data_IF_141245706358
#
_entry.id   IF_141245706358
#
_cell.length_a   1.000
_cell.length_b   1.000
_cell.length_c   1.000
_cell.angle_alpha   90.00
_cell.angle_beta   90.00
_cell.angle_gamma   90.00
#
_symmetry.space_group_name_H-M   'P 1'
#
loop_
_entity.id
_entity.type
_entity.pdbx_description
1 polymer ?
#
# COMPACT_ATOMS: atom_id res chain seq x y z
N UNK A 1 -23.79 -18.35 25.24
CA UNK A 1 -22.65 -20.08 24.44
C UNK A 1 -21.85 -18.70 23.63
N UNK A 2 -20.52 -18.38 23.64
CA UNK A 2 -19.89 -17.55 22.57
C UNK A 2 -19.23 -18.70 21.58
N UNK A 3 -19.89 -18.89 20.03
CA UNK A 3 -19.33 -19.68 19.31
C UNK A 3 -18.30 -18.87 18.48
N UNK A 4 -17.16 -19.67 18.67
CA UNK A 4 -15.66 -18.92 17.99
C UNK A 4 -15.42 -19.80 16.91
N UNK A 5 -15.33 -19.02 15.48
CA UNK A 5 -15.44 -20.18 14.07
C UNK A 5 -14.31 -19.15 13.44
N UNK A 6 -13.26 -19.83 13.22
CA UNK A 6 -12.02 -19.45 12.33
C UNK A 6 -12.54 -19.76 10.90
N UNK A 7 -12.55 -18.65 10.34
CA UNK A 7 -12.46 -18.79 8.67
C UNK A 7 -11.92 -18.42 8.02
N UNK A 8 -11.24 -18.90 7.17
CA UNK A 8 -10.40 -18.49 5.76
C UNK A 8 -11.41 -17.74 4.95
N UNK A 9 -9.90 -16.55 4.36
CA UNK A 9 -10.81 -16.22 3.61
C UNK A 9 -10.40 -16.83 2.34
N UNK A 10 -11.45 -17.64 1.50
CA UNK A 10 -10.75 -18.05 0.51
C UNK A 10 -10.48 -17.48 -1.23
N UNK A 11 -11.51 -16.75 -1.21
CA UNK A 11 -11.53 -15.73 -2.77
C UNK A 11 -11.43 -14.04 -2.46
N UNK A 12 -11.19 -13.62 -2.59
CA UNK A 12 -11.48 -12.43 -3.08
C UNK A 12 -11.78 -11.88 -4.57
N UNK A 13 -12.71 -11.04 -4.65
CA UNK A 13 -12.84 -10.67 -6.31
C UNK A 13 -12.26 -9.52 -6.84
N UNK A 14 -10.97 -10.20 -7.54
CA UNK A 14 -9.78 -9.78 -8.36
C UNK A 14 -10.12 -7.95 -9.09
N UNK A 15 -11.28 -8.06 -9.77
CA UNK A 15 -11.94 -6.55 -10.87
C UNK A 15 -12.09 -5.23 -10.05
N UNK A 16 -12.90 -5.94 -9.17
CA UNK A 16 -14.30 -5.17 -8.34
C UNK A 16 -13.20 -4.44 -7.03
N UNK A 17 -12.14 -5.40 -6.36
CA UNK A 17 -11.47 -4.71 -5.35
C UNK A 17 -10.01 -3.88 -6.12
N UNK A 18 -10.02 -3.91 -7.35
CA UNK A 18 -8.50 -3.18 -7.89
C UNK A 18 -8.98 -1.98 -8.31
N UNK A 19 -10.39 -2.11 -8.61
CA UNK A 19 -11.02 -0.92 -9.15
C UNK A 19 -11.33 -0.16 -8.23
N UNK A 20 -11.61 -0.64 -6.72
CA UNK A 20 -12.20 0.15 -5.82
C UNK A 20 -10.88 1.08 -5.37
N UNK A 21 -9.73 0.03 -4.68
CA UNK A 21 -8.57 0.36 -4.36
C UNK A 21 -7.70 1.22 -5.02
N UNK A 22 -7.88 0.95 -6.70
CA UNK A 22 -7.55 2.33 -7.09
C UNK A 22 -7.86 3.89 -7.30
N UNK A 23 -9.38 3.36 -7.43
CA UNK A 23 -9.77 4.89 -7.20
C UNK A 23 -9.76 5.83 -6.03
N UNK A 24 -9.33 4.69 -4.72
CA UNK A 24 -9.32 5.16 -3.30
C UNK A 24 -7.98 5.92 -3.42
N UNK A 25 -6.44 5.29 -3.96
CA UNK A 25 -5.56 5.36 -4.26
C UNK A 25 -5.33 7.05 -4.29
N UNK A 26 -5.86 6.96 -5.93
CA UNK A 26 -6.04 8.32 -6.57
C UNK A 26 -7.01 9.14 -5.88
N UNK A 27 -7.87 9.15 -5.42
CA UNK A 27 -8.28 10.40 -4.36
C UNK A 27 -7.54 10.78 -2.92
N UNK A 28 -6.71 9.95 -2.82
CA UNK A 28 -5.41 10.22 -1.69
C UNK A 28 -4.81 10.61 -2.24
N UNK A 29 -4.02 10.14 -3.52
CA UNK A 29 -2.88 10.86 -3.80
C UNK A 29 -3.24 12.62 -4.22
N UNK A 30 -4.68 12.87 -4.85
CA UNK A 30 -5.19 14.24 -5.37
C UNK A 30 -4.94 14.97 -3.94
N UNK A 31 -5.78 14.22 -2.65
CA UNK A 31 -5.26 14.82 -1.57
C UNK A 31 -4.32 15.67 -0.87
N UNK A 32 -3.17 14.58 -0.96
CA UNK A 32 -1.56 15.28 -0.78
C UNK A 32 -1.51 16.17 -1.95
N UNK A 33 -1.51 15.77 -3.26
CA UNK A 33 -0.72 16.82 -3.67
C UNK A 33 -1.60 18.27 -3.48
N UNK A 34 -2.98 18.45 -3.42
CA UNK A 34 -3.44 19.50 -2.97
C UNK A 34 -2.47 20.08 -1.48
N UNK A 35 -2.54 19.76 -0.89
CA UNK A 35 -1.37 19.45 0.68
C UNK A 35 -0.18 19.90 0.18
N UNK A 36 0.65 19.23 -0.51
CA UNK A 36 1.60 19.63 -1.53
C UNK A 36 2.05 20.72 -1.73
N UNK A 37 0.88 20.99 -2.71
CA UNK A 37 1.08 22.35 -3.42
C UNK A 37 1.12 23.38 -2.50
N UNK A 38 0.43 23.66 -1.42
CA UNK A 38 0.00 24.44 -0.15
C UNK A 38 1.73 24.58 0.33
N UNK A 39 1.87 23.33 0.56
CA UNK A 39 3.55 23.80 1.92
C UNK A 39 4.77 23.41 0.88
N UNK A 40 4.60 22.58 0.15
CA UNK A 40 6.17 22.64 -0.51
C UNK A 40 6.78 23.78 -1.20
N UNK A 41 6.16 24.43 -1.94
CA UNK A 41 6.76 25.70 -2.17
C UNK A 41 7.46 27.05 -1.17
N UNK A 42 6.84 26.55 -0.17
CA UNK A 42 6.73 27.96 1.06
C UNK A 42 8.16 26.91 1.73
N UNK A 43 7.95 25.77 1.86
CA UNK A 43 9.72 25.06 2.40
C UNK A 43 10.48 25.13 1.40
N UNK A 44 10.53 24.82 -0.01
CA UNK A 44 11.62 24.36 -1.23
C UNK A 44 11.80 26.05 -1.47
N UNK A 45 11.29 27.02 -1.60
CA UNK A 45 11.52 28.35 -1.84
C UNK A 45 12.54 29.14 -0.83
N UNK A 46 12.51 28.35 0.51
CA UNK A 46 13.28 29.14 1.77
C UNK A 46 14.79 28.04 1.73
N UNK A 47 14.78 26.99 1.14
CA UNK A 47 15.69 25.78 1.01
C UNK A 47 16.79 26.25 0.57
N UNK A 48 15.57 26.61 -0.83
CA UNK A 48 16.48 27.59 -2.39
C UNK A 48 17.43 28.73 -1.74
N UNK A 49 16.76 29.71 -0.95
CA UNK A 49 17.43 30.73 -0.49
C UNK A 49 18.72 30.49 0.49
N UNK A 50 18.46 30.04 1.20
CA UNK A 50 19.84 29.06 2.10
C UNK A 50 20.49 28.60 0.99
N UNK A 51 20.36 27.80 0.31
CA UNK A 51 21.25 27.35 -0.74
C UNK A 51 22.52 28.34 -1.21
N UNK A 52 21.82 29.46 -1.88
CA UNK A 52 21.95 30.52 -2.57
C UNK A 52 22.72 31.37 -1.87
N UNK A 53 22.39 31.77 -0.46
CA UNK A 53 23.30 32.07 0.20
C UNK A 53 24.55 31.57 0.99
N UNK A 54 24.30 30.06 0.84
CA UNK A 54 25.41 29.36 1.42
C UNK A 54 26.61 29.05 0.16
N UNK A 55 25.99 29.76 -1.01
CA UNK A 55 27.04 29.56 -2.24
C UNK A 55 26.78 28.23 -3.28
N UNK A 56 25.33 27.35 -2.70
CA UNK A 56 25.78 25.94 -3.26
C UNK A 56 24.40 26.18 -4.60
N UNK A 57 24.70 27.38 -5.45
CA UNK A 57 24.00 27.41 -6.91
C UNK A 57 23.80 26.42 -7.44
N UNK A 58 24.56 25.41 -7.89
CA UNK A 58 23.58 24.49 -8.09
C UNK A 58 22.77 23.61 -7.73
N UNK A 59 22.86 22.87 -6.75
CA UNK A 59 21.80 22.71 -5.84
C UNK A 59 20.46 23.87 -5.38
N UNK A 60 20.57 24.64 -5.39
CA UNK A 60 19.54 25.92 -5.72
C UNK A 60 18.63 25.64 -6.84
N UNK A 61 19.26 25.94 -8.02
CA UNK A 61 18.67 25.13 -9.11
C UNK A 61 18.11 23.95 -9.57
N UNK A 62 18.35 23.40 -8.87
CA UNK A 62 17.81 21.84 -8.71
C UNK A 62 15.81 21.76 -8.00
N UNK A 63 16.50 22.89 -6.94
CA UNK A 63 15.83 22.71 -5.82
C UNK A 63 14.44 23.47 -6.33
N UNK A 64 14.97 24.60 -7.51
CA UNK A 64 14.00 25.22 -8.04
C UNK A 64 13.13 25.08 -9.53
N UNK A 65 14.08 23.35 -10.34
CA UNK A 65 13.27 22.59 -10.77
C UNK A 65 12.43 21.63 -10.61
N UNK A 66 12.43 21.29 -9.34
CA UNK A 66 11.38 20.39 -8.67
C UNK A 66 10.24 21.43 -8.24
N UNK A 67 10.32 22.69 -7.66
CA UNK A 67 8.82 23.84 -8.09
C UNK A 67 7.96 23.55 -9.31
N UNK A 68 9.24 24.05 -10.42
CA UNK A 68 8.49 23.67 -11.44
C UNK A 68 7.63 22.83 -12.02
N UNK A 69 8.31 21.89 -11.74
CA UNK A 69 7.64 20.42 -12.36
C UNK A 69 6.18 20.07 -11.22
N UNK A 70 6.81 20.30 -9.71
CA UNK A 70 5.17 20.50 -8.79
C UNK A 70 3.82 21.00 -9.64
N UNK A 71 4.04 22.48 -9.87
CA UNK A 71 3.32 23.16 -10.12
C UNK A 71 3.18 23.04 -11.74
N UNK A 72 3.73 22.64 -12.52
CA UNK A 72 2.98 22.01 -13.76
C UNK A 72 1.22 21.21 -13.98
N UNK A 73 0.60 21.39 -14.32
CA UNK A 73 -0.92 21.03 -15.01
C UNK A 73 -0.72 19.63 -15.29
N UNK A 74 0.28 18.89 -15.93
CA UNK A 74 0.71 17.56 -16.49
C UNK A 74 0.97 17.13 -15.35
N UNK A 75 1.78 17.31 -14.26
CA UNK A 75 2.28 16.60 -13.23
C UNK A 75 1.06 15.99 -12.46
N UNK A 76 -0.30 16.78 -11.92
CA UNK A 76 -1.40 16.75 -12.25
C UNK A 76 -2.12 15.23 -12.52
N UNK A 77 -1.86 15.15 -13.66
CA UNK A 77 -2.65 14.57 -14.80
C UNK A 77 -2.02 13.10 -15.18
N UNK A 78 -0.09 13.37 -14.91
CA UNK A 78 -0.14 12.10 -14.61
C UNK A 78 -0.01 11.45 -13.41
N UNK A 79 0.20 12.71 -12.22
CA UNK A 79 -0.18 11.55 -10.82
C UNK A 79 -1.81 10.46 -10.56
N UNK A 80 -2.87 11.43 -11.31
CA UNK A 80 -3.75 11.03 -11.02
C UNK A 80 -4.03 9.50 -12.64
N UNK A 81 -3.88 9.72 -13.48
CA UNK A 81 -3.81 8.40 -14.29
C UNK A 81 -3.01 7.43 -13.90
N UNK A 82 -1.43 7.83 -13.78
CA UNK A 82 -0.48 7.15 -13.57
C UNK A 82 -1.02 6.20 -12.19
N UNK A 83 -1.43 7.17 -10.90
CA UNK A 83 -1.86 6.34 -9.48
C UNK A 83 -2.96 5.96 -9.99
N UNK A 84 -3.57 5.76 -10.91
CA UNK A 84 -4.74 4.89 -11.12
C UNK A 84 -4.57 3.59 -11.72
N UNK A 85 -3.82 3.66 -12.95
CA UNK A 85 -3.19 2.58 -13.54
C UNK A 85 -2.58 1.90 -12.68
N UNK A 86 -1.38 2.29 -12.15
CA UNK A 86 -0.35 1.76 -11.56
C UNK A 86 -0.54 0.64 -10.60
N UNK A 87 -1.99 1.58 -9.73
CA UNK A 87 -2.40 0.94 -8.15
C UNK A 87 -3.34 -0.11 -8.91
N UNK A 88 -4.23 -0.27 -9.96
CA UNK A 88 -5.18 -1.21 -10.65
C UNK A 88 -4.10 -2.05 -11.24
N UNK A 89 -3.41 -2.26 -11.72
CA UNK A 89 -2.40 -3.27 -11.97
C UNK A 89 -1.63 -4.28 -11.03
N UNK A 90 -1.27 -3.18 -9.80
CA UNK A 90 -0.62 -3.99 -8.43
C UNK A 90 -1.48 -4.37 -7.80
N UNK A 91 -2.69 -4.17 -7.27
CA UNK A 91 -3.84 -5.02 -6.71
C UNK A 91 -4.60 -5.81 -7.35
N UNK A 92 -4.73 -5.77 -8.94
CA UNK A 92 -5.12 -6.90 -9.45
C UNK A 92 -4.22 -8.11 -9.69
N UNK A 93 -2.69 -7.85 -10.20
CA UNK A 93 -1.94 -8.64 -9.61
C UNK A 93 -1.79 -9.47 -7.71
N UNK A 94 -1.76 -8.34 -6.92
CA UNK A 94 -2.17 -8.80 -5.63
C UNK A 94 -2.88 -9.96 -4.78
N UNK A 95 -4.46 -9.55 -5.77
CA UNK A 95 -5.43 -10.52 -5.61
C UNK A 95 -5.55 -11.51 -6.20
N UNK A 96 -4.53 -11.80 -7.52
CA UNK A 96 -4.28 -13.08 -7.90
C UNK A 96 -3.30 -14.22 -7.41
N UNK A 97 -2.32 -13.28 -7.04
CA UNK A 97 -1.63 -14.05 -6.10
C UNK A 97 -1.96 -14.42 -4.83
N UNK A 98 -2.79 -13.49 -4.26
CA UNK A 98 -3.94 -14.22 -3.18
C UNK A 98 -4.71 -15.36 -3.23
N UNK A 99 -5.75 -14.85 -4.46
CA UNK A 99 -6.65 -16.49 -4.68
C UNK A 99 -5.63 -17.55 -4.96
N UNK A 100 -4.75 -17.76 -5.47
CA UNK A 100 -3.56 -18.96 -5.73
C UNK A 100 -3.25 -19.61 -4.43
N UNK A 101 -2.65 -18.41 -3.29
CA UNK A 101 -2.10 -18.87 -2.18
C UNK A 101 -3.71 -19.97 -1.13
N UNK A 102 -4.45 -18.89 -1.15
CA UNK A 102 -5.96 -19.22 -0.98
C UNK A 102 -6.43 -20.67 -1.15
N UNK A 103 -6.19 -20.67 -2.21
CA UNK A 103 -6.93 -21.85 -2.89
C UNK A 103 -5.85 -22.80 -2.53
N UNK A 104 -4.60 -22.86 -2.06
CA UNK A 104 -4.00 -23.92 -1.45
C UNK A 104 -4.03 -23.89 0.10
N UNK A 105 -4.97 -23.46 0.30
CA UNK A 105 -5.03 -23.40 2.09
C UNK A 105 -4.16 -21.84 3.12
N UNK A 106 -3.89 -21.67 2.27
CA UNK A 106 -2.40 -20.47 2.96
C UNK A 106 -3.19 -19.16 2.54
N UNK A 107 -4.77 -19.02 2.73
CA UNK A 107 -5.22 -17.87 3.05
C UNK A 107 -5.27 -17.11 4.58
N UNK A 108 -5.67 -15.63 4.63
CA UNK A 108 -5.38 -15.49 5.87
C UNK A 108 -7.15 -15.32 6.29
N UNK A 109 -6.67 -15.41 8.11
CA UNK A 109 -7.53 -16.35 8.82
C UNK A 109 -8.31 -15.57 9.69
N UNK A 110 -9.74 -15.46 10.19
CA UNK A 110 -10.19 -14.18 10.65
C UNK A 110 -10.74 -14.96 12.04
N UNK A 111 -10.70 -14.70 12.89
CA UNK A 111 -11.55 -15.11 14.62
C UNK A 111 -12.46 -14.62 14.44
N UNK A 112 -13.45 -15.54 14.26
CA UNK A 112 -15.09 -14.65 13.70
C UNK A 112 -15.99 -14.82 14.88
N UNK A 113 -16.77 -13.79 16.20
CA UNK A 113 -17.71 -14.07 17.31
C UNK A 113 -18.76 -13.56 16.56
N UNK A 114 -20.15 -14.53 16.39
CA UNK A 114 -21.26 -13.74 16.57
C UNK A 114 -22.21 -12.51 17.48
N UNK A 115 -22.18 -12.05 17.22
CA UNK A 115 -22.80 -10.97 18.30
C UNK A 115 -24.24 -10.57 17.80
N UNK A 116 -24.89 -11.16 18.27
CA UNK A 116 -26.46 -10.80 18.19
C UNK A 116 -27.08 -11.03 16.39
N UNK A 117 -27.19 -9.89 15.88
CA UNK A 117 -27.81 -9.71 14.52
C UNK A 117 -26.46 -9.74 13.60
N UNK A 118 -25.04 -9.62 13.72
CA UNK A 118 -23.99 -9.13 13.14
C UNK A 118 -22.66 -10.59 13.37
N UNK A 119 -22.13 -10.67 12.77
CA UNK A 119 -21.16 -10.75 12.61
C UNK A 119 -19.59 -10.40 12.75
N UNK A 120 -18.78 -10.45 13.98
CA UNK A 120 -17.61 -9.56 13.90
C UNK A 120 -16.14 -10.05 13.92
N UNK A 121 -14.96 -9.54 13.67
CA UNK A 121 -14.02 -9.74 13.68
C UNK A 121 -13.08 -9.80 15.01
N UNK A 122 -13.15 -10.78 15.44
CA UNK A 122 -12.66 -10.74 16.90
C UNK A 122 -10.79 -10.93 17.41
N UNK A 123 -10.65 -11.43 16.58
CA UNK A 123 -8.61 -11.26 15.67
C UNK A 123 -8.22 -11.77 14.53
N UNK A 124 -7.41 -11.53 14.37
CA UNK A 124 -6.90 -12.18 13.09
C UNK A 124 -5.33 -12.73 13.36
N UNK A 125 -4.98 -13.75 12.67
CA UNK A 125 -4.47 -14.36 12.61
C UNK A 125 -2.76 -13.56 11.98
N UNK A 126 -2.36 -13.10 13.06
CA UNK A 126 -0.95 -11.90 12.57
C UNK A 126 0.14 -13.01 11.79
N UNK A 127 0.36 -13.92 11.96
CA UNK A 127 1.62 -14.89 10.79
C UNK A 127 1.14 -14.89 9.52
N UNK A 128 0.01 -15.49 9.54
CA UNK A 128 -0.95 -16.09 8.28
C UNK A 128 -0.53 -14.70 7.41
N UNK A 129 -1.25 -13.45 7.73
CA UNK A 129 -1.36 -12.23 7.18
C UNK A 129 -0.08 -11.90 6.80
N UNK A 130 1.18 -11.57 7.92
CA UNK A 130 2.18 -11.59 7.39
C UNK A 130 2.84 -12.57 6.11
N UNK A 131 3.11 -13.70 6.36
CA UNK A 131 3.07 -14.84 5.73
C UNK A 131 2.65 -14.29 3.95
N UNK A 132 1.50 -14.09 3.83
CA UNK A 132 0.49 -13.61 2.53
C UNK A 132 1.10 -12.27 2.02
N UNK A 133 1.24 -11.51 2.69
CA UNK A 133 1.48 -10.23 2.23
C UNK A 133 3.11 -9.88 2.10
N UNK A 134 3.89 -10.89 2.92
CA UNK A 134 5.15 -10.75 2.30
C UNK A 134 5.55 -11.68 0.70
N UNK A 135 4.59 -12.57 0.75
CA UNK A 135 5.09 -13.17 -0.70
C UNK A 135 4.00 -12.56 -1.60
N UNK A 136 3.13 -11.96 -1.40
CA UNK A 136 2.69 -10.77 -2.40
C UNK A 136 3.39 -9.57 -2.58
N UNK A 137 4.03 -9.12 -1.80
CA UNK A 137 4.80 -7.80 -2.10
C UNK A 137 5.95 -8.29 -2.09
N UNK A 138 6.81 -9.43 -2.19
CA UNK A 138 8.21 -9.89 -2.81
C UNK A 138 7.63 -10.50 -4.31
N UNK A 139 6.68 -10.68 -4.64
CA UNK A 139 6.67 -11.31 -6.08
C UNK A 139 6.20 -9.47 -6.88
N UNK A 140 5.90 -9.00 -6.35
CA UNK A 140 5.53 -7.91 -6.95
C UNK A 140 6.66 -6.92 -7.00
N UNK A 141 7.19 -6.78 -6.12
CA UNK A 141 8.78 -6.03 -6.06
C UNK A 141 9.89 -7.07 -6.87
N UNK A 142 9.55 -8.16 -7.18
CA UNK A 142 10.35 -9.45 -8.24
C UNK A 142 10.02 -8.42 -9.49
N UNK A 143 8.74 -8.37 -9.70
CA UNK A 143 8.32 -7.68 -11.12
C UNK A 143 9.19 -6.49 -11.51
N UNK A 144 8.81 -5.71 -10.60
CA UNK A 144 9.20 -4.48 -11.10
C UNK A 144 11.07 -4.32 -10.42
N UNK A 145 11.73 -5.14 -9.97
CA UNK A 145 13.17 -5.69 -9.95
C UNK A 145 13.03 -6.05 -11.21
N UNK A 146 12.77 -6.74 -12.00
CA UNK A 146 12.83 -6.68 -13.61
C UNK A 146 12.68 -5.97 -14.39
N UNK A 147 11.59 -4.99 -14.06
CA UNK A 147 11.63 -3.93 -15.08
C UNK A 147 12.68 -2.69 -14.97
N UNK A 148 13.36 -2.59 -13.73
CA UNK A 148 14.25 -1.87 -13.66
C UNK A 148 15.46 -2.15 -14.20
N UNK A 149 15.93 -3.73 -13.81
CA UNK A 149 16.97 -4.51 -14.40
C UNK A 149 17.25 -3.98 -16.08
N UNK A 150 15.81 -4.33 -16.95
CA UNK A 150 15.42 -3.84 -18.33
C UNK A 150 15.97 -2.59 -18.91
N UNK A 151 15.44 -1.92 -17.72
CA UNK A 151 15.66 0.25 -17.56
C UNK A 151 17.05 0.03 -17.45
N UNK A 152 18.38 -0.57 -17.14
CA UNK A 152 19.73 -0.49 -17.04
C UNK A 152 19.93 -0.59 -15.44
N UNK A 153 19.00 -0.43 -14.50
CA UNK A 153 19.49 -0.31 -12.98
C UNK A 153 20.19 -1.95 -12.95
N UNK A 154 21.35 -1.36 -11.68
CA UNK A 154 22.45 -2.67 -11.19
C UNK A 154 21.55 -4.08 -10.74
N UNK A 155 21.87 -5.16 -10.51
CA UNK A 155 21.23 -6.05 -10.30
C UNK A 155 21.59 -6.20 -8.61
N UNK A 156 22.12 -5.50 -8.57
CA UNK A 156 22.23 -5.40 -6.83
C UNK A 156 21.43 -5.12 -6.17
N UNK A 157 21.03 -3.56 -6.79
CA UNK A 157 19.80 -3.16 -6.15
C UNK A 157 18.30 -3.75 -6.24
N UNK A 158 18.52 -4.25 -7.82
CA UNK A 158 16.99 -4.81 -8.22
C UNK A 158 16.91 -6.16 -6.93
N UNK A 159 17.85 -6.91 -6.17
CA UNK A 159 17.39 -7.72 -4.92
C UNK A 159 17.18 -7.51 -3.46
N UNK A 160 17.79 -6.01 -3.76
CA UNK A 160 17.44 -5.08 -2.31
C UNK A 160 16.36 -4.56 -2.20
N UNK A 161 15.67 -4.00 -3.79
CA UNK A 161 13.99 -4.07 -4.11
C UNK A 161 13.04 -4.89 -3.12
N UNK A 162 13.74 -6.63 -3.70
CA UNK A 162 12.89 -7.79 -3.84
C UNK A 162 13.06 -8.31 -1.78
N UNK A 163 13.79 -8.10 -1.43
CA UNK A 163 14.43 -8.51 -0.32
C UNK A 163 13.40 -7.56 0.70
N UNK A 164 13.42 -5.86 0.35
CA UNK A 164 12.74 -4.97 1.23
C UNK A 164 11.52 -5.12 0.93
N UNK A 165 10.82 -5.65 -0.31
CA UNK A 165 9.51 -5.76 -0.35
C UNK A 165 9.29 -6.89 0.28
N UNK A 166 9.93 -8.01 0.70
CA UNK A 166 9.18 -9.40 1.06
C UNK A 166 9.43 -8.76 3.04
N UNK A 167 10.40 -8.33 3.10
CA UNK A 167 10.62 -7.95 4.91
C UNK A 167 9.33 -7.23 5.15
N UNK A 168 9.31 -5.95 4.36
CA UNK A 168 8.39 -4.83 4.56
C UNK A 168 6.89 -5.52 4.54
N UNK A 169 6.69 -5.97 3.91
CA UNK A 169 5.20 -6.55 3.42
C UNK A 169 5.03 -7.81 4.63
N UNK A 170 6.09 -8.36 5.08
CA UNK A 170 5.34 -8.78 6.58
C UNK A 170 5.40 -8.24 7.58
N UNK A 171 6.56 -7.09 7.95
CA UNK A 171 6.57 -6.41 9.17
C UNK A 171 5.18 -6.04 9.08
N UNK A 172 4.93 -5.14 7.83
CA UNK A 172 3.79 -3.95 7.80
C UNK A 172 2.51 -4.64 8.26
N UNK A 173 2.15 -6.39 7.62
CA UNK A 173 1.01 -7.11 8.05
C UNK A 173 1.27 -7.57 9.69
N UNK A 174 2.08 -8.04 9.97
CA UNK A 174 2.10 -8.33 11.21
C UNK A 174 2.09 -7.17 12.10
N UNK A 175 2.23 -6.04 11.73
CA UNK A 175 1.98 -4.73 12.43
C UNK A 175 0.65 -4.78 12.74
N UNK A 176 -0.05 -4.80 11.66
CA UNK A 176 -1.19 -4.00 11.73
C UNK A 176 -2.35 -5.64 11.89
N UNK A 177 -1.67 -6.64 12.18
CA UNK A 177 -2.66 -7.87 12.80
C UNK A 177 -2.68 -7.41 14.17
N UNK A 178 -1.02 -6.92 14.97
CA UNK A 178 -1.01 -6.91 16.09
C UNK A 178 -1.90 -5.24 17.04
N UNK A 179 -1.93 -4.75 15.73
CA UNK A 179 -2.70 -3.18 16.46
C UNK A 179 -4.11 -3.94 16.32
N UNK A 180 -4.96 -4.20 15.14
CA UNK A 180 -6.19 -4.67 15.09
C UNK A 180 -6.40 -5.58 16.60
N UNK A 181 -5.79 -6.43 16.60
CA UNK A 181 -5.94 -7.32 17.78
C UNK A 181 -6.07 -6.80 19.12
N UNK A 182 -5.08 -5.60 19.47
CA UNK A 182 -4.89 -4.79 20.48
C UNK A 182 -5.80 -4.10 20.55
N UNK A 183 -6.23 -3.37 19.49
CA UNK A 183 -7.76 -2.14 19.12
C UNK A 183 -8.77 -2.33 19.44
N UNK A 184 -9.02 -3.71 18.64
CA UNK A 184 -10.67 -4.27 18.35
C UNK A 184 -11.12 -4.46 20.12
N UNK A 185 -10.79 -4.77 21.03
CA UNK A 185 -11.80 -4.99 22.20
C UNK A 185 -11.68 -3.45 22.63
N UNK A 186 -10.91 -2.71 22.37
CA UNK A 186 -10.79 -1.18 23.05
C UNK A 186 -12.10 -0.35 22.34
N UNK A 187 -11.89 -0.08 20.92
CA UNK A 187 -12.31 0.54 20.30
C UNK A 187 -14.00 -0.16 19.37
N UNK A 188 -13.71 -1.01 19.23
CA UNK A 188 -14.68 -1.72 18.95
C UNK A 188 -14.37 -2.71 17.08
N UNK A 189 -15.11 -3.91 17.32
CA UNK A 189 -14.71 -5.27 16.51
C UNK A 189 -15.22 -4.81 15.22
N UNK A 190 -14.58 -4.93 14.02
CA UNK A 190 -15.14 -4.91 12.56
C UNK A 190 -16.56 -5.63 12.71
N UNK A 191 -17.05 -5.24 12.37
CA UNK A 191 -18.53 -6.17 11.99
C UNK A 191 -18.49 -6.36 10.01
N UNK A 192 -19.20 -7.58 10.23
CA UNK A 192 -19.27 -8.29 8.79
C UNK A 192 -20.92 -8.66 8.73
N UNK A 193 -21.27 -8.65 7.38
CA UNK A 193 -22.43 -9.34 6.95
C UNK A 193 -22.16 -10.26 6.15
N UNK A 194 -22.13 -11.80 6.85
CA UNK A 194 -22.11 -12.66 5.84
C UNK A 194 -23.32 -13.35 4.97
N UNK A 195 -23.25 -13.02 3.72
CA UNK A 195 -24.40 -13.36 2.46
C UNK A 195 -24.43 -14.75 2.79
N UNK A 196 -25.15 -15.38 2.58
CA UNK A 196 -25.45 -16.71 2.66
C UNK A 196 -26.02 -17.37 1.37
#
# INVERSE_FOLDING_TARGET
IEIKDDKEIVKISTTETAMMLSIIATIEAILFYLVSVLILPLFLSTMMQTLMYSGQQILAYQVYKLLLVISQPATIAILIFGTLIITFVFVLLGTLIYNYLSGRGRGIVLNLVKENDYTAIESVDGLKLAIVFAIISGVLNLLFAIIMAISGTPITNSIGIVLIGFIGGFVEAYLIAIFYNYLSPKLGKLKIELID
#
